data_IF_966118146702
#
_entry.id   IF_966118146702
#
_cell.length_a   1.000
_cell.length_b   1.000
_cell.length_c   1.000
_cell.angle_alpha   90.00
_cell.angle_beta   90.00
_cell.angle_gamma   90.00
#
_symmetry.space_group_name_H-M   'P 1'
#
loop_
_entity.id
_entity.type
_entity.pdbx_description
1 polymer ?
#
# COMPACT_ATOMS: atom_id res chain seq x y z
N UNK A 1 -4.78 16.79 -15.47
CA UNK A 1 -3.41 15.96 -14.84
C UNK A 1 -3.90 14.75 -15.24
N UNK A 2 -3.55 13.68 -16.34
CA UNK A 2 -3.73 12.42 -16.79
C UNK A 2 -3.23 11.31 -15.79
N UNK A 3 -4.50 10.22 -15.71
CA UNK A 3 -4.41 9.49 -14.38
C UNK A 3 -3.15 8.72 -14.73
N UNK A 4 -2.46 8.14 -15.83
CA UNK A 4 -1.55 7.84 -15.79
C UNK A 4 -0.28 8.31 -15.27
N UNK A 5 -0.11 9.82 -15.79
CA UNK A 5 1.28 10.45 -15.48
C UNK A 5 1.13 10.29 -13.61
N UNK A 6 -0.18 10.10 -13.06
CA UNK A 6 0.11 10.13 -11.39
C UNK A 6 0.16 8.86 -11.08
N UNK A 7 -0.25 7.38 -11.72
CA UNK A 7 0.40 6.12 -11.89
C UNK A 7 2.01 6.06 -11.90
N UNK A 8 2.31 6.64 -12.71
CA UNK A 8 3.71 5.94 -13.21
C UNK A 8 4.46 6.86 -12.37
N UNK A 9 4.08 8.24 -11.51
CA UNK A 9 4.87 8.97 -10.85
C UNK A 9 4.74 8.34 -9.02
N UNK A 10 3.56 7.69 -9.00
CA UNK A 10 3.41 6.83 -7.86
C UNK A 10 4.25 5.72 -7.93
N UNK A 11 4.50 4.79 -8.68
CA UNK A 11 4.94 3.69 -9.04
C UNK A 11 6.90 3.84 -8.90
N UNK A 12 6.95 5.12 -9.43
CA UNK A 12 8.71 5.30 -9.56
C UNK A 12 9.01 6.00 -8.17
N UNK A 13 8.23 6.65 -6.99
CA UNK A 13 8.01 6.76 -5.58
C UNK A 13 8.07 5.56 -4.90
N UNK A 14 7.02 4.74 -5.16
CA UNK A 14 6.87 3.52 -4.13
C UNK A 14 7.57 2.66 -4.18
N UNK A 15 8.53 2.34 -5.33
CA UNK A 15 9.65 1.75 -5.68
C UNK A 15 10.80 1.91 -5.02
N UNK A 16 11.36 3.30 -4.42
CA UNK A 16 12.19 3.65 -3.62
C UNK A 16 12.21 2.91 -1.98
N UNK A 17 10.98 2.59 -1.95
CA UNK A 17 10.76 2.35 -0.53
C UNK A 17 11.28 0.53 -0.18
N UNK A 18 12.36 0.79 0.81
CA UNK A 18 12.98 -0.14 1.51
C UNK A 18 12.32 -0.79 2.33
N UNK A 19 11.24 -0.58 2.68
CA UNK A 19 10.53 -1.52 3.63
C UNK A 19 10.13 -2.34 3.31
N UNK A 20 10.38 -3.22 4.58
CA UNK A 20 9.76 -5.25 3.49
C UNK A 20 10.97 -5.95 2.95
N UNK A 21 11.97 -5.99 3.32
CA UNK A 21 13.23 -6.45 3.16
C UNK A 21 13.24 -7.63 3.29
N UNK A 22 12.24 -8.05 4.54
CA UNK A 22 12.02 -9.31 5.08
C UNK A 22 10.82 -9.81 4.29
N UNK A 23 10.03 -9.47 3.16
CA UNK A 23 8.97 -9.31 2.69
C UNK A 23 9.68 -10.02 1.04
N UNK A 24 10.80 -9.41 0.91
CA UNK A 24 11.53 -9.79 -0.41
C UNK A 24 12.20 -11.16 -0.49
N UNK A 25 12.53 -11.31 0.75
CA UNK A 25 13.15 -12.76 1.20
C UNK A 25 12.14 -14.06 0.82
N UNK A 26 11.04 -13.73 1.30
CA UNK A 26 10.11 -14.87 0.90
C UNK A 26 9.80 -14.86 -0.46
N UNK A 27 9.89 -13.53 -1.08
CA UNK A 27 9.26 -13.80 -2.51
C UNK A 27 10.34 -13.87 -3.73
N UNK A 28 11.45 -13.93 -2.79
CA UNK A 28 12.93 -14.18 -4.08
C UNK A 28 12.89 -15.60 -4.66
N UNK A 29 12.35 -16.64 -4.26
CA UNK A 29 12.05 -18.08 -4.69
C UNK A 29 11.31 -18.63 -6.09
N UNK A 30 10.06 -17.38 -6.24
CA UNK A 30 9.20 -16.83 -6.47
C UNK A 30 9.01 -15.90 -8.10
N UNK A 31 10.61 -14.63 -7.69
CA UNK A 31 10.77 -14.28 -8.58
C UNK A 31 10.29 -14.61 -9.90
N UNK A 32 11.80 -15.50 -10.19
CA UNK A 32 11.81 -15.78 -11.53
C UNK A 32 10.49 -16.14 -12.29
N UNK A 33 9.64 -17.21 -12.28
CA UNK A 33 8.31 -17.77 -12.80
C UNK A 33 7.36 -16.37 -12.59
N UNK A 34 7.60 -15.48 -11.28
CA UNK A 34 6.23 -14.58 -11.31
C UNK A 34 6.97 -13.43 -12.83
N UNK A 35 8.13 -13.01 -13.10
CA UNK A 35 8.51 -12.45 -14.01
C UNK A 35 8.48 -12.38 -15.73
N UNK A 36 8.13 -13.97 -15.96
CA UNK A 36 7.84 -14.76 -16.62
C UNK A 36 6.32 -14.64 -17.16
N UNK A 37 5.41 -14.82 -16.07
CA UNK A 37 3.97 -14.16 -16.18
C UNK A 37 3.74 -12.90 -16.72
N UNK A 38 4.51 -11.64 -15.67
CA UNK A 38 4.46 -10.68 -15.59
C UNK A 38 4.59 -10.51 -17.04
N UNK A 39 5.56 -10.65 -17.50
CA UNK A 39 6.21 -10.52 -19.16
C UNK A 39 5.30 -10.43 -19.80
N UNK A 40 5.11 -12.13 -20.02
CA UNK A 40 3.17 -12.55 -20.69
C UNK A 40 2.02 -11.41 -20.82
N UNK A 41 1.83 -11.01 -19.50
CA UNK A 41 0.71 -10.10 -19.29
C UNK A 41 0.89 -8.64 -19.99
N UNK A 42 2.17 -7.96 -19.93
CA UNK A 42 2.85 -6.86 -20.54
C UNK A 42 2.20 -7.18 -22.31
N UNK A 43 2.56 -8.19 -23.05
CA UNK A 43 2.79 -8.81 -24.22
C UNK A 43 1.63 -8.80 -24.61
N UNK A 44 1.11 -9.24 -24.07
CA UNK A 44 -0.46 -9.64 -24.29
C UNK A 44 -1.31 -8.16 -24.08
N UNK A 45 -0.92 -6.89 -23.40
CA UNK A 45 -1.56 -6.11 -22.61
C UNK A 45 -2.68 -6.27 -21.80
N UNK A 46 -2.50 -6.86 -21.04
CA UNK A 46 -3.46 -6.97 -19.89
C UNK A 46 -3.88 -5.46 -19.17
N UNK A 47 -5.34 -5.50 -19.25
CA UNK A 47 -5.56 -4.61 -18.37
C UNK A 47 -6.99 -4.80 -17.66
N UNK A 48 -7.04 -3.84 -15.90
CA UNK A 48 -7.98 -4.02 -15.60
C UNK A 48 -9.02 -4.83 -16.06
N UNK A 49 -9.75 -4.45 -17.63
CA UNK A 49 -11.05 -5.09 -18.24
C UNK A 49 -10.53 -6.47 -18.66
N UNK A 50 -9.51 -7.34 -18.56
CA UNK A 50 -9.10 -8.69 -19.29
C UNK A 50 -8.27 -9.39 -18.51
N UNK A 51 -7.81 -8.95 -17.19
CA UNK A 51 -6.78 -9.82 -16.47
C UNK A 51 -7.60 -10.75 -15.56
N UNK A 52 -9.04 -11.14 -15.81
CA UNK A 52 -9.56 -12.21 -15.13
C UNK A 52 -9.57 -13.34 -16.00
N UNK A 53 -9.67 -12.95 -17.65
CA UNK A 53 -9.38 -13.49 -19.05
C UNK A 53 -8.46 -14.24 -19.01
N UNK A 54 -6.86 -13.43 -18.66
CA UNK A 54 -5.88 -13.60 -18.78
C UNK A 54 -5.29 -14.84 -17.43
N UNK A 55 -5.88 -14.58 -16.15
CA UNK A 55 -5.56 -15.73 -15.21
C UNK A 55 -6.38 -16.82 -15.66
N UNK A 56 -7.34 -17.03 -15.96
CA UNK A 56 -7.96 -18.10 -16.40
C UNK A 56 -7.02 -19.10 -17.52
N UNK A 57 -6.65 -18.37 -18.16
CA UNK A 57 -5.90 -19.05 -19.22
C UNK A 57 -4.69 -19.58 -18.71
N UNK A 58 -4.16 -19.29 -17.51
CA UNK A 58 -2.97 -19.75 -17.03
C UNK A 58 -3.10 -20.95 -16.01
N UNK A 59 -2.00 -21.80 -15.75
CA UNK A 59 -1.82 -23.14 -15.13
C UNK A 59 -2.02 -22.96 -13.53
N UNK A 60 -2.33 -24.39 -13.31
CA UNK A 60 -2.75 -23.94 -11.58
C UNK A 60 -1.15 -23.72 -11.00
N UNK A 61 -0.23 -24.71 -11.71
CA UNK A 61 1.01 -23.56 -11.41
C UNK A 61 1.69 -22.08 -10.96
N UNK A 62 1.31 -21.33 -12.10
CA UNK A 62 1.31 -20.42 -12.82
C UNK A 62 0.68 -19.79 -11.56
N UNK A 63 -0.79 -20.26 -11.39
CA UNK A 63 -1.59 -19.38 -9.70
C UNK A 63 -1.20 -19.64 -9.08
N UNK A 64 -0.25 -20.76 -8.64
CA UNK A 64 0.11 -20.75 -6.92
C UNK A 64 1.62 -19.69 -7.45
N UNK A 65 2.24 -19.65 -8.39
CA UNK A 65 3.39 -18.52 -8.53
C UNK A 65 2.85 -17.36 -7.88
N UNK A 66 1.90 -16.68 -8.83
CA UNK A 66 1.16 -15.24 -8.30
C UNK A 66 0.99 -15.49 -6.72
N UNK A 67 0.32 -16.74 -6.34
CA UNK A 67 -0.09 -16.89 -4.90
C UNK A 67 0.79 -16.70 -3.87
N UNK A 68 1.99 -17.02 -3.98
CA UNK A 68 3.41 -16.96 -3.57
C UNK A 68 3.54 -15.64 -3.18
N UNK A 69 4.27 -15.06 -4.84
CA UNK A 69 4.59 -13.53 -4.85
C UNK A 69 3.87 -12.63 -4.29
N UNK A 70 2.50 -12.64 -4.56
CA UNK A 70 1.74 -12.01 -3.56
C UNK A 70 1.31 -11.90 -2.11
N UNK A 71 1.90 -13.16 -1.71
CA UNK A 71 1.82 -13.50 -0.15
C UNK A 71 0.20 -13.67 0.36
N UNK A 72 -0.75 -14.34 -0.76
CA UNK A 72 -1.86 -14.94 -0.37
C UNK A 72 -1.59 -16.04 0.51
N UNK A 73 -2.61 -15.98 1.65
CA UNK A 73 -3.22 -17.57 2.21
C UNK A 73 -3.44 -18.26 1.30
N UNK A 74 -4.89 -17.70 1.08
CA UNK A 74 -6.06 -18.78 0.08
C UNK A 74 -5.45 -19.09 -1.57
N UNK A 75 -6.22 -19.86 -1.61
CA UNK A 75 -6.03 -20.30 -3.08
C UNK A 75 -6.54 -19.27 -4.03
N UNK A 76 -6.12 -18.88 -5.68
CA UNK A 76 -6.77 -18.11 -6.12
C UNK A 76 -7.44 -18.22 -6.49
N UNK A 77 -9.14 -17.93 -6.13
CA UNK A 77 -10.00 -18.26 -6.94
C UNK A 77 -10.61 -17.33 -8.42
N UNK A 78 -10.38 -16.92 -9.06
CA UNK A 78 -10.30 -15.82 -10.23
C UNK A 78 -11.38 -15.75 -10.24
N UNK A 79 -12.76 -16.55 -10.45
CA UNK A 79 -13.99 -16.42 -10.18
C UNK A 79 -14.49 -15.24 -9.40
N UNK A 80 -14.43 -15.38 -8.25
CA UNK A 80 -14.44 -14.25 -6.91
C UNK A 80 -13.54 -13.77 -6.71
N UNK A 81 -12.43 -13.01 -7.70
CA UNK A 81 -11.78 -11.80 -7.92
C UNK A 81 -12.82 -10.56 -8.04
N UNK A 82 -12.34 -9.10 -8.32
CA UNK A 82 -12.76 -8.11 -8.55
C UNK A 82 -11.69 -7.63 -9.33
N UNK A 83 -12.32 -6.72 -9.91
CA UNK A 83 -11.42 -7.16 -11.94
C UNK A 83 -9.90 -6.04 -11.25
N UNK A 84 -10.16 -4.99 -10.36
CA UNK A 84 -8.63 -4.62 -9.73
C UNK A 84 -7.64 -5.60 -8.85
N UNK A 85 -8.43 -6.58 -8.27
CA UNK A 85 -7.97 -7.79 -7.56
C UNK A 85 -7.66 -8.91 -8.57
N UNK A 86 -8.26 -8.97 -9.47
CA UNK A 86 -7.35 -9.18 -10.71
C UNK A 86 -5.75 -8.87 -11.55
N UNK A 87 -6.23 -7.80 -11.54
CA UNK A 87 -5.06 -6.74 -12.00
C UNK A 87 -3.97 -6.72 -11.29
N UNK A 88 -4.40 -6.63 -10.04
CA UNK A 88 -2.99 -6.09 -8.96
C UNK A 88 -2.43 -7.81 -8.45
N UNK A 89 -2.67 -8.84 -8.96
CA UNK A 89 -1.89 -9.81 -9.35
C UNK A 89 -0.95 -10.07 -10.02
N UNK A 90 -1.20 -9.65 -11.14
CA UNK A 90 -0.08 -9.34 -12.05
C UNK A 90 0.95 -8.33 -12.17
N UNK A 91 0.71 -7.58 -11.09
CA UNK A 91 2.00 -5.81 -11.08
C UNK A 91 2.87 -6.04 -9.84
N UNK A 92 4.14 -5.95 -10.06
CA UNK A 92 4.89 -5.87 -8.93
C UNK A 92 4.39 -5.57 -7.55
N UNK A 93 4.51 -6.01 -6.53
CA UNK A 93 4.40 -5.41 -5.04
C UNK A 93 4.24 -3.68 -5.21
N UNK A 94 5.17 -3.32 -5.66
CA UNK A 94 5.37 -1.49 -5.85
C UNK A 94 4.11 -0.58 -7.15
N UNK A 95 3.87 -1.67 -8.10
CA UNK A 95 2.70 -1.27 -9.03
C UNK A 95 1.21 -1.25 -8.66
N UNK A 96 1.26 -1.92 -7.38
CA UNK A 96 -0.07 -1.99 -6.98
C UNK A 96 -0.65 -0.61 -6.39
N UNK A 97 -1.87 -0.73 -6.97
CA UNK A 97 -3.16 0.53 -6.90
C UNK A 97 -4.33 0.26 -7.00
N UNK A 98 -4.89 1.91 -6.14
CA UNK A 98 -6.44 1.48 -6.53
C UNK A 98 -6.75 2.26 -7.53
N UNK A 99 -7.38 1.61 -8.44
CA UNK A 99 -7.54 1.93 -9.55
C UNK A 99 -9.06 2.21 -10.19
N UNK A 100 -9.75 1.69 -9.20
CA UNK A 100 -11.35 1.60 -9.12
C UNK A 100 -11.68 3.11 -8.02
N UNK A 101 -10.60 3.70 -7.20
CA UNK A 101 -10.37 4.87 -6.54
C UNK A 101 -11.81 4.74 -5.27
N UNK A 102 -11.76 3.66 -4.81
CA UNK A 102 -12.55 3.58 -3.59
C UNK A 102 -11.86 3.74 -1.77
N UNK A 103 -10.87 3.69 -2.24
CA UNK A 103 -9.63 3.86 -1.13
C UNK A 103 -9.19 2.60 -0.61
N UNK A 104 -9.26 1.73 -1.57
CA UNK A 104 -8.69 0.60 -1.12
C UNK A 104 -7.87 -0.18 -2.29
N UNK A 105 -6.92 -0.94 -1.96
CA UNK A 105 -5.70 -1.67 -2.91
C UNK A 105 -6.51 -3.28 -3.04
N UNK A 106 -7.35 -4.00 -3.86
CA UNK A 106 -7.68 -5.10 -3.87
C UNK A 106 -6.47 -5.90 -4.66
N UNK A 107 -5.62 -6.46 -3.73
CA UNK A 107 -4.94 -7.90 -4.48
C UNK A 107 -5.28 -9.26 -4.24
N UNK A 108 -5.57 -9.78 -5.55
CA UNK A 108 -6.32 -10.94 -5.25
C UNK A 108 -7.74 -10.98 -4.24
N UNK A 109 -7.86 -11.48 -3.46
CA UNK A 109 -9.06 -11.66 -2.48
C UNK A 109 -8.62 -10.43 -1.49
N UNK A 110 -7.70 -9.88 -1.47
CA UNK A 110 -7.61 -9.10 0.29
C UNK A 110 -7.46 -7.90 -0.61
N UNK A 111 -8.08 -7.32 0.41
CA UNK A 111 -8.39 -6.10 0.43
C UNK A 111 -7.72 -4.98 1.58
N UNK A 112 -7.17 -3.90 1.17
CA UNK A 112 -6.12 -2.91 2.19
C UNK A 112 -6.09 -1.83 1.18
N UNK A 113 -5.83 -0.85 2.53
CA UNK A 113 -4.88 0.49 2.17
C UNK A 113 -3.73 0.42 1.62
N UNK A 114 -3.32 1.30 0.79
CA UNK A 114 -2.24 1.67 -0.13
C UNK A 114 -1.32 1.90 1.09
N UNK A 115 0.34 1.39 0.83
CA UNK A 115 1.43 1.46 1.82
C UNK A 115 1.77 2.61 1.71
N UNK A 116 1.99 3.51 0.77
CA UNK A 116 1.84 5.14 -0.22
C UNK A 116 0.62 5.26 -0.43
N UNK A 117 -0.11 6.25 0.25
CA UNK A 117 -1.62 7.20 -0.02
C UNK A 117 -1.36 7.51 -1.40
N UNK A 118 -2.07 6.80 -2.28
CA UNK A 118 -2.25 7.45 -3.34
C UNK A 118 -2.52 8.85 -4.11
N UNK A 119 -3.57 8.73 -2.71
CA UNK A 119 -4.29 10.80 -2.42
C UNK A 119 -3.30 11.66 -2.25
N UNK A 120 -2.03 11.64 -1.77
CA UNK A 120 -1.25 11.99 -1.45
C UNK A 120 -0.27 12.84 -2.73
N UNK A 121 -0.17 14.39 -2.49
CA UNK A 121 1.00 15.03 -3.24
C UNK A 121 2.05 14.33 -3.56
N UNK A 122 2.84 14.31 -4.53
CA UNK A 122 3.95 14.06 -4.95
C UNK A 122 5.60 14.22 -3.87
N UNK A 123 5.19 15.90 -3.36
CA UNK A 123 6.27 16.02 -2.55
C UNK A 123 6.09 15.28 -1.04
N UNK A 124 4.96 15.34 -0.64
CA UNK A 124 4.53 14.34 0.57
C UNK A 124 5.23 13.06 0.14
N UNK A 125 4.99 12.30 -0.95
CA UNK A 125 5.02 11.23 -0.97
C UNK A 125 7.03 10.73 -0.83
N UNK A 126 7.14 11.37 -1.31
CA UNK A 126 9.16 11.35 -1.49
C UNK A 126 9.68 11.81 -0.19
N UNK A 127 8.80 12.79 0.72
CA UNK A 127 9.14 13.01 1.71
C UNK A 127 8.97 12.12 2.86
N UNK A 128 7.54 10.86 2.81
CA UNK A 128 7.40 10.16 3.62
C UNK A 128 8.33 8.47 3.21
N UNK A 129 8.66 8.51 1.99
CA UNK A 129 9.58 7.15 1.69
C UNK A 129 11.13 7.57 2.02
N UNK A 130 11.58 9.07 1.82
CA UNK A 130 13.01 9.22 2.46
C UNK A 130 12.74 8.84 4.25
N UNK A 131 11.86 9.40 4.48
CA UNK A 131 11.58 9.37 5.87
C UNK A 131 11.61 7.82 6.85
N UNK A 132 10.98 6.74 5.75
CA UNK A 132 10.71 5.88 5.83
C UNK A 132 11.92 4.99 5.94
N UNK A 133 12.68 5.20 4.94
CA UNK A 133 13.91 4.58 4.78
C UNK A 133 15.32 5.09 5.54
N UNK A 134 15.44 6.34 6.24
CA UNK A 134 15.85 6.60 7.43
C UNK A 134 15.81 5.99 8.40
N UNK A 135 14.51 5.46 8.87
CA UNK A 135 13.77 4.80 9.90
C UNK A 135 14.25 3.08 9.98
N UNK A 136 14.60 2.27 11.31
CA UNK A 136 14.90 0.68 11.06
C UNK A 136 13.72 0.55 10.45
N UNK A 137 13.39 -0.99 10.21
CA UNK A 137 12.04 -1.59 9.83
C UNK A 137 11.05 -1.26 11.00
N UNK A 138 11.32 -1.60 11.95
CA UNK A 138 9.93 -1.85 12.74
C UNK A 138 9.29 -0.94 13.19
N UNK A 139 10.48 0.38 13.33
CA UNK A 139 9.87 1.48 13.64
C UNK A 139 9.09 2.25 12.33
N UNK A 140 9.54 2.17 10.74
CA UNK A 140 9.25 2.33 9.74
C UNK A 140 7.65 1.83 9.59
N UNK A 141 7.75 0.33 9.69
CA UNK A 141 6.14 -0.07 9.42
C UNK A 141 5.27 0.60 10.85
N UNK A 142 5.52 0.50 12.04
CA UNK A 142 5.00 1.32 12.56
C UNK A 142 4.11 2.73 12.44
N UNK A 143 5.55 3.30 11.99
CA UNK A 143 4.63 4.70 11.67
C UNK A 143 3.62 4.99 10.64
N UNK A 144 4.44 4.18 9.56
CA UNK A 144 3.68 3.61 7.97
C UNK A 144 1.96 3.42 8.87
N UNK A 145 2.05 2.15 9.60
CA UNK A 145 0.60 2.00 10.26
C UNK A 145 0.08 2.80 11.02
N UNK A 146 0.06 4.17 11.56
CA UNK A 146 0.06 4.57 12.52
C UNK A 146 -0.79 6.18 11.66
N UNK A 147 -0.11 6.35 10.65
CA UNK A 147 -0.21 7.52 9.43
C UNK A 147 -1.88 6.87 8.58
N UNK A 148 -1.26 5.22 8.09
CA UNK A 148 -2.43 5.30 7.23
C UNK A 148 -3.64 4.63 7.89
N UNK A 149 -3.86 4.14 9.36
CA UNK A 149 -5.00 3.90 10.01
C UNK A 149 -6.52 4.97 9.50
N UNK A 150 -7.23 3.62 9.19
CA UNK A 150 -8.81 4.18 8.80
C UNK A 150 -9.25 4.74 9.62
N UNK A 151 -10.37 5.18 9.19
CA UNK A 151 -11.26 6.13 10.91
C UNK A 151 -12.26 5.00 10.77
N UNK A 152 -12.71 4.69 11.98
CA UNK A 152 -13.61 3.89 12.30
C UNK A 152 -14.67 4.85 12.99
N UNK A 153 -15.89 4.88 12.35
CA UNK A 153 -17.10 5.27 12.07
C UNK A 153 -18.07 4.50 12.77
N UNK A 154 -18.86 5.04 13.90
CA UNK A 154 -19.83 4.58 15.05
C UNK A 154 -20.97 5.05 14.73
N UNK A 155 -21.93 4.44 13.94
CA UNK A 155 -23.29 5.04 13.33
C UNK A 155 -24.22 4.93 14.78
N UNK A 156 -25.62 5.94 14.65
CA UNK A 156 -26.15 5.05 15.75
C UNK A 156 -27.02 4.55 16.27
N UNK A 157 -26.72 3.15 15.62
CA UNK A 157 -27.43 2.17 16.10
C UNK A 157 -26.25 1.33 16.29
N UNK A 158 -25.14 1.48 16.68
CA UNK A 158 -23.72 0.88 16.78
C UNK A 158 -22.89 0.42 16.24
N UNK A 159 -23.48 0.60 15.03
CA UNK A 159 -22.66 -0.49 14.02
C UNK A 159 -21.24 0.34 13.69
N UNK A 160 -20.50 -0.44 13.51
CA UNK A 160 -18.94 0.02 13.09
C UNK A 160 -18.22 0.07 11.94
N UNK A 161 -18.29 1.09 11.16
CA UNK A 161 -17.86 1.19 9.81
C UNK A 161 -16.28 1.67 9.83
N UNK A 162 -15.63 1.08 8.80
CA UNK A 162 -14.32 1.21 9.00
C UNK A 162 -14.38 2.41 7.61
N UNK A 163 -13.55 3.32 7.62
CA UNK A 163 -14.13 4.54 6.42
C UNK A 163 -12.32 5.00 6.05
N UNK A 164 -11.66 4.29 5.14
CA UNK A 164 -10.40 4.55 4.39
C UNK A 164 -10.43 5.94 3.99
N UNK A 165 -9.07 6.54 3.91
CA UNK A 165 -9.29 7.96 4.10
C UNK A 165 -8.91 8.28 2.29
N UNK A 166 -9.92 9.27 1.69
CA UNK A 166 -10.31 9.21 0.39
C UNK A 166 -9.50 10.88 0.34
N UNK A 167 -9.61 11.96 1.68
CA UNK A 167 -9.53 13.10 1.51
C UNK A 167 -7.94 13.16 1.30
N UNK A 168 -7.35 14.44 0.63
CA UNK A 168 -6.13 14.48 0.48
C UNK A 168 -5.30 14.42 1.74
N UNK A 169 -3.95 13.37 1.84
CA UNK A 169 -2.87 13.32 2.58
C UNK A 169 -1.39 14.18 2.47
N UNK A 170 -2.14 15.58 2.12
CA UNK A 170 -1.37 16.68 2.70
C UNK A 170 -0.01 16.68 3.76
N UNK A 171 0.33 17.60 3.87
CA UNK A 171 1.27 17.42 5.10
C UNK A 171 1.12 18.21 6.45
N UNK A 172 -0.14 18.75 6.26
CA UNK A 172 -1.16 19.33 7.20
C UNK A 172 -1.52 18.39 7.63
N UNK A 173 -2.45 17.28 6.81
CA UNK A 173 -3.40 15.90 7.42
C UNK A 173 -2.47 15.24 8.04
N UNK A 174 -1.11 14.71 7.09
CA UNK A 174 0.03 14.11 7.76
C UNK A 174 0.41 14.60 9.87
N UNK A 175 0.80 15.66 9.82
CA UNK A 175 0.95 16.28 10.83
C UNK A 175 -0.10 16.33 11.53
N UNK A 176 -1.42 16.60 11.27
CA UNK A 176 -2.52 16.79 12.40
C UNK A 176 -2.30 15.28 12.86
N UNK A 177 -2.41 14.13 12.05
CA UNK A 177 -2.47 12.48 12.33
C UNK A 177 -1.25 12.29 13.44
N UNK A 178 0.07 13.10 13.24
CA UNK A 178 1.13 12.89 14.16
C UNK A 178 1.00 13.42 15.48
N UNK A 179 0.45 14.40 15.52
CA UNK A 179 -0.14 15.27 16.74
C UNK A 179 -1.03 14.56 17.52
N UNK A 180 -2.20 14.49 16.92
CA UNK A 180 -2.94 13.61 17.61
C UNK A 180 -2.79 11.92 18.35
N UNK A 181 -1.66 11.64 17.80
CA UNK A 181 -0.69 10.59 18.58
C UNK A 181 -0.05 10.74 19.82
N UNK A 182 0.67 11.82 19.23
CA UNK A 182 1.67 12.63 20.36
C UNK A 182 1.03 13.18 21.76
N UNK A 183 -0.56 13.54 21.17
CA UNK A 183 -0.94 13.77 22.49
C UNK A 183 -2.59 13.53 22.57
N UNK A 184 -2.21 12.48 22.97
CA UNK A 184 -3.67 11.38 23.55
C UNK A 184 -4.60 12.10 24.41
N UNK A 185 -5.71 12.00 23.84
CA UNK A 185 -7.29 12.71 24.41
C UNK A 185 -7.33 11.86 25.90
N UNK A 186 -7.67 12.48 27.03
CA UNK A 186 -7.56 12.08 28.29
C UNK A 186 -8.53 10.65 28.58
N UNK A 187 -8.15 9.46 29.41
CA UNK A 187 -8.32 8.39 29.06
C UNK A 187 -7.67 7.65 27.80
N UNK A 188 -6.91 8.08 26.93
CA UNK A 188 -6.37 6.88 25.87
C UNK A 188 -4.79 7.20 26.04
N UNK A 189 -4.15 5.60 26.37
CA UNK A 189 -2.92 5.27 26.57
C UNK A 189 -2.32 5.28 24.99
N UNK A 190 -0.99 5.15 25.11
CA UNK A 190 -0.01 5.35 24.13
C UNK A 190 1.29 4.77 24.61
N UNK A 191 2.06 3.65 24.21
CA UNK A 191 3.09 3.42 24.59
C UNK A 191 3.98 4.33 24.59
N UNK A 192 5.13 4.02 25.64
CA UNK A 192 6.60 4.91 25.73
C UNK A 192 7.02 5.21 24.27
N UNK A 193 7.35 3.34 23.76
CA UNK A 193 7.61 2.88 22.35
C UNK A 193 7.19 3.68 21.05
N UNK A 194 5.68 3.82 21.32
CA UNK A 194 5.37 4.66 20.08
C UNK A 194 5.12 5.98 20.06
N UNK A 195 5.38 6.55 21.21
CA UNK A 195 5.40 8.12 21.09
C UNK A 195 6.69 8.30 20.69
N UNK A 196 7.53 7.48 21.22
CA UNK A 196 9.26 7.81 20.41
C UNK A 196 9.41 7.80 18.82
N UNK A 197 8.73 6.68 18.46
CA UNK A 197 9.32 6.01 17.14
C UNK A 197 8.12 7.41 16.22
N UNK A 198 6.78 7.43 16.49
CA UNK A 198 6.70 9.09 16.41
C UNK A 198 6.91 10.33 16.29
N UNK A 199 7.58 10.66 17.33
CA UNK A 199 8.40 12.07 17.24
C UNK A 199 9.27 11.80 16.95
N UNK A 200 9.82 10.84 16.67
CA UNK A 200 11.09 10.58 15.61
C UNK A 200 10.76 10.34 14.15
N UNK A 201 9.39 10.00 13.96
CA UNK A 201 9.16 10.00 12.76
C UNK A 201 8.90 10.97 12.16
N UNK A 202 8.24 12.38 13.19
CA UNK A 202 7.76 13.66 12.93
C UNK A 202 8.84 14.52 12.67
N UNK A 203 10.74 14.29 13.17
CA UNK A 203 11.40 15.27 12.66
C UNK A 203 12.12 14.68 11.40
N UNK A 204 12.11 13.93 10.78
CA UNK A 204 12.32 13.01 9.64
C UNK A 204 12.07 13.72 8.88
N UNK A 205 10.29 13.53 8.90
CA UNK A 205 9.33 13.09 7.80
C UNK A 205 9.79 15.26 7.68
N UNK A 206 9.56 16.36 8.71
CA UNK A 206 9.54 17.66 8.61
C UNK A 206 10.95 18.19 8.19
N UNK A 207 12.31 17.46 7.87
CA UNK A 207 13.62 17.61 7.72
C UNK A 207 13.57 16.99 5.79
N UNK A 208 12.91 16.07 5.69
CA UNK A 208 12.40 15.66 4.14
C UNK A 208 11.53 16.47 3.34
N UNK A 209 10.52 16.71 4.07
CA UNK A 209 10.00 17.72 2.87
C UNK A 209 10.35 19.45 3.13
N UNK A 210 11.05 19.75 4.03
CA UNK A 210 11.98 21.09 3.60
C UNK A 210 12.87 20.89 2.73
N UNK A 211 13.81 19.54 2.54
CA UNK A 211 14.33 19.53 1.49
C UNK A 211 13.89 19.27 -0.10
N UNK A 212 12.66 18.96 -0.07
CA UNK A 212 12.15 18.22 -1.12
C UNK A 212 11.43 19.55 -2.00
#
# INVERSE_FOLDING_TARGET
MNIQSNYEEHVAIAKELKMGESFYEVREPHKEAFEEIYSQAKEEKVTMSNAKEFLNSLTNEELGTLQDYALLVDEINVDSLNDEGAYNLLLHHYEKYDFNKDGLVSNGISQGGSLIPENMPTKEKKALVESLNEMDEKDSFLALMMINLPKFVVAEDGTVTTKFNTDPMDYNAIMDRVHRILNPQPGEHRSAALLDTISRFQEIFKSNFEES
#
